data_IF_647352333761
#
_entry.id   IF_647352333761
#
_cell.length_a   1.000
_cell.length_b   1.000
_cell.length_c   1.000
_cell.angle_alpha   90.00
_cell.angle_beta   90.00
_cell.angle_gamma   90.00
#
_symmetry.space_group_name_H-M   'P 1'
#
loop_
_entity.id
_entity.type
_entity.pdbx_description
1 polymer ?
#
# COMPACT_ATOMS: atom_id res chain seq x y z
N UNK A 1 41.68 8.48 -27.56
CA UNK A 1 41.11 8.44 -26.68
C UNK A 1 39.64 9.51 -26.21
N UNK A 2 38.48 9.14 -25.72
CA UNK A 2 37.31 9.57 -25.52
C UNK A 2 36.81 10.86 -24.68
N UNK A 3 36.44 11.78 -24.59
CA UNK A 3 36.32 13.12 -24.08
C UNK A 3 35.57 12.45 -22.44
N UNK A 4 36.14 13.58 -21.99
CA UNK A 4 35.36 13.31 -20.42
C UNK A 4 34.04 13.26 -20.11
N UNK A 5 33.49 13.93 -20.94
CA UNK A 5 31.92 13.94 -20.83
C UNK A 5 31.34 12.57 -21.50
N UNK A 6 32.41 12.16 -23.01
CA UNK A 6 31.74 10.59 -23.38
C UNK A 6 32.00 9.54 -21.80
N UNK A 7 32.79 9.65 -21.58
CA UNK A 7 33.13 8.57 -20.35
C UNK A 7 32.09 8.90 -18.95
N UNK A 8 31.83 10.30 -18.69
CA UNK A 8 30.67 10.32 -17.50
C UNK A 8 29.10 9.52 -18.13
N UNK A 9 29.01 9.52 -19.13
CA UNK A 9 27.97 9.46 -19.81
C UNK A 9 28.12 7.82 -19.62
N UNK A 10 28.75 7.16 -20.28
CA UNK A 10 28.95 5.80 -20.54
C UNK A 10 28.97 5.06 -18.98
N UNK A 11 29.99 5.71 -17.86
CA UNK A 11 29.61 5.18 -16.69
C UNK A 11 27.92 5.25 -16.07
N UNK A 12 27.47 6.04 -15.56
CA UNK A 12 25.93 6.24 -15.92
C UNK A 12 24.87 5.24 -16.44
N UNK A 13 25.40 5.02 -17.42
CA UNK A 13 24.53 4.07 -18.37
C UNK A 13 24.58 2.41 -18.19
N UNK A 14 26.14 2.74 -17.88
CA UNK A 14 26.82 0.78 -17.62
C UNK A 14 25.92 0.50 -16.20
N UNK A 15 26.21 1.80 -15.33
CA UNK A 15 25.39 1.61 -13.64
C UNK A 15 23.90 1.39 -13.60
N UNK A 16 23.83 1.62 -14.50
CA UNK A 16 21.71 1.47 -14.88
C UNK A 16 21.59 0.35 -15.47
N UNK A 17 22.18 -0.18 -16.45
CA UNK A 17 22.12 -1.32 -16.99
C UNK A 17 22.54 -2.72 -16.12
N UNK A 18 23.74 -2.62 -15.25
CA UNK A 18 24.04 -3.13 -14.30
C UNK A 18 23.01 -3.32 -12.82
N UNK A 19 22.10 -2.32 -13.09
CA UNK A 19 21.37 -2.24 -11.67
C UNK A 19 19.90 -3.00 -12.52
N UNK A 20 19.62 -2.76 -13.29
CA UNK A 20 18.46 -3.64 -14.35
C UNK A 20 18.82 -5.07 -13.89
N UNK A 21 20.02 -5.32 -15.06
CA UNK A 21 20.12 -6.41 -14.95
C UNK A 21 20.53 -7.90 -13.75
N UNK A 22 20.21 -7.19 -12.88
CA UNK A 22 19.80 -8.12 -11.12
C UNK A 22 18.67 -8.53 -11.10
N UNK A 23 18.52 -9.79 -11.12
CA UNK A 23 17.18 -11.20 -10.47
C UNK A 23 16.62 -9.41 -9.34
N UNK A 24 15.49 -9.16 -9.99
CA UNK A 24 14.63 -8.69 -9.33
C UNK A 24 13.59 -9.92 -8.46
N UNK A 25 13.57 -10.09 -6.87
CA UNK A 25 13.04 -11.49 -6.43
C UNK A 25 11.22 -10.88 -6.76
N UNK A 26 10.78 -11.71 -6.48
CA UNK A 26 9.23 -11.61 -6.63
C UNK A 26 8.37 -11.04 -4.84
N UNK A 27 7.92 -10.34 -5.08
CA UNK A 27 7.72 -10.17 -3.28
C UNK A 27 6.15 -10.89 -2.79
N UNK A 28 6.27 -11.77 -1.40
CA UNK A 28 4.90 -12.77 -1.46
C UNK A 28 4.73 -12.54 0.16
N UNK A 29 3.41 -12.06 0.49
CA UNK A 29 2.75 -11.53 1.35
C UNK A 29 2.35 -13.00 2.25
N UNK A 30 1.79 -13.09 3.12
CA UNK A 30 1.83 -14.45 4.28
C UNK A 30 0.31 -14.59 3.53
N UNK A 31 -0.56 -13.90 2.92
CA UNK A 31 -2.05 -13.52 2.55
C UNK A 31 -3.13 -13.80 3.28
N UNK A 32 -2.89 -13.16 4.93
CA UNK A 32 -3.85 -12.54 5.48
C UNK A 32 -4.65 -11.48 5.30
N UNK A 33 -4.34 -10.38 4.51
CA UNK A 33 -5.24 -9.17 4.27
C UNK A 33 -6.73 -9.49 3.88
N UNK A 34 -6.91 -10.18 3.36
CA UNK A 34 -7.87 -10.66 2.61
C UNK A 34 -8.56 -11.79 3.02
N UNK A 35 -7.84 -12.87 4.12
CA UNK A 35 -8.16 -13.82 4.64
C UNK A 35 -9.38 -13.93 5.95
N UNK A 36 -9.31 -12.76 7.20
CA UNK A 36 -10.61 -12.66 7.98
C UNK A 36 -11.58 -11.86 7.59
N UNK A 37 -12.90 -12.30 7.95
CA UNK A 37 -13.71 -11.59 7.30
C UNK A 37 -14.92 -11.63 8.77
N UNK A 38 -15.34 -10.25 8.63
CA UNK A 38 -16.73 -9.61 9.37
C UNK A 38 -17.67 -10.87 8.79
N UNK A 39 -17.87 -12.53 10.06
CA UNK A 39 -18.73 -13.30 9.42
C UNK A 39 -20.43 -13.03 10.29
N UNK A 40 -20.56 -11.50 11.18
CA UNK A 40 -21.87 -11.13 11.63
C UNK A 40 -21.45 -9.49 11.96
N UNK A 41 -21.86 -8.89 12.19
CA UNK A 41 -21.98 -7.49 12.02
C UNK A 41 -22.60 -6.31 11.01
N UNK A 42 -22.48 -4.96 11.42
CA UNK A 42 -23.52 -4.04 10.61
C UNK A 42 -23.29 -4.38 9.12
N UNK A 43 -24.44 -3.74 8.46
CA UNK A 43 -24.25 -3.97 6.83
C UNK A 43 -23.08 -3.65 6.23
N UNK A 44 -22.41 -3.06 6.86
CA UNK A 44 -21.35 -1.91 6.00
C UNK A 44 -20.04 -3.15 6.08
N UNK A 45 -19.68 -3.62 7.14
CA UNK A 45 -18.79 -4.28 7.94
C UNK A 45 -19.25 -6.25 6.82
N UNK A 46 -20.46 -6.24 7.36
CA UNK A 46 -20.69 -8.03 6.61
C UNK A 46 -20.13 -8.57 5.38
N UNK A 47 -19.58 -9.18 5.37
CA UNK A 47 -19.27 -10.35 4.68
C UNK A 47 -17.81 -9.95 3.51
N UNK A 48 -17.42 -8.49 4.36
CA UNK A 48 -16.31 -7.78 4.24
C UNK A 48 -15.20 -8.23 4.65
N UNK A 49 -13.37 -8.02 4.32
CA UNK A 49 -12.52 -8.21 4.81
C UNK A 49 -12.22 -7.08 6.29
N UNK A 50 -11.77 -8.43 7.17
CA UNK A 50 -12.05 -7.11 8.46
C UNK A 50 -10.56 -6.22 8.57
N UNK A 51 -9.68 -7.08 8.21
CA UNK A 51 -8.67 -6.59 8.41
C UNK A 51 -7.73 -6.34 9.64
N UNK A 52 -8.13 -7.28 10.24
CA UNK A 52 -7.82 -7.77 11.48
C UNK A 52 -6.01 -7.60 12.07
N UNK A 53 -5.50 -8.06 10.88
CA UNK A 53 -4.06 -8.45 11.08
C UNK A 53 -3.29 -7.50 10.01
N UNK A 54 -4.02 -6.60 9.91
CA UNK A 54 -2.97 -5.16 8.91
C UNK A 54 -2.54 -4.42 9.41
N UNK A 55 -1.73 -3.49 9.12
CA UNK A 55 -2.02 -2.14 9.63
C UNK A 55 -2.72 -1.11 9.66
N UNK A 56 -3.59 -0.59 10.10
CA UNK A 56 -5.05 0.17 10.65
C UNK A 56 -4.88 1.22 11.05
N UNK A 57 -3.34 1.83 11.64
CA UNK A 57 -3.92 2.75 12.80
C UNK A 57 -3.88 4.00 11.85
N UNK A 58 -5.05 4.87 12.63
CA UNK A 58 -5.11 6.13 11.94
C UNK A 58 -6.68 6.31 10.87
N UNK A 59 -6.85 4.90 10.49
CA UNK A 59 -8.31 4.73 10.11
C UNK A 59 -9.37 5.05 10.63
N UNK A 60 -10.44 5.09 10.65
CA UNK A 60 -10.92 5.26 11.63
C UNK A 60 -11.39 3.66 11.98
N UNK A 61 -11.98 3.78 13.29
CA UNK A 61 -12.55 2.54 14.45
C UNK A 61 -13.78 2.53 14.76
N UNK A 62 -14.05 1.18 14.96
CA UNK A 62 -15.56 1.44 15.77
C UNK A 62 -15.06 0.86 17.20
N UNK A 63 -15.80 0.78 18.44
CA UNK A 63 -15.60 0.70 19.93
C UNK A 63 -15.05 -0.61 19.95
N UNK A 64 -14.98 -1.53 18.75
CA UNK A 64 -14.42 -2.87 18.75
C UNK A 64 -12.87 -3.02 18.48
N UNK A 65 -13.07 -1.67 18.13
CA UNK A 65 -10.98 -1.40 18.08
C UNK A 65 -10.76 -2.22 16.14
N UNK A 66 -12.20 -2.42 15.60
CA UNK A 66 -11.85 -2.53 14.49
C UNK A 66 -12.53 -1.66 13.47
N UNK A 67 -11.62 -1.54 12.20
CA UNK A 67 -12.05 -0.63 11.37
C UNK A 67 -13.47 -0.44 10.86
N UNK A 68 -13.77 1.15 10.93
CA UNK A 68 -15.52 0.91 10.18
C UNK A 68 -15.92 0.83 8.93
N UNK A 69 -15.15 0.98 8.00
CA UNK A 69 -15.76 0.61 6.54
C UNK A 69 -14.48 0.47 5.77
N UNK A 70 -14.67 -1.60 5.63
CA UNK A 70 -13.79 -1.88 4.98
C UNK A 70 -12.97 -1.14 3.89
N UNK A 71 -13.68 -0.22 2.99
CA UNK A 71 -13.12 0.22 1.75
C UNK A 71 -12.25 1.45 2.22
N UNK A 72 -12.32 1.66 3.63
CA UNK A 72 -11.24 3.26 3.73
C UNK A 72 -9.87 2.15 3.66
N UNK A 73 -9.38 0.93 4.33
CA UNK A 73 -8.33 0.28 3.91
C UNK A 73 -7.97 -0.05 2.20
N UNK A 74 -8.94 0.13 1.46
CA UNK A 74 -8.53 -0.30 0.24
C UNK A 74 -8.09 1.17 -0.55
N UNK A 75 -8.74 2.18 -0.08
CA UNK A 75 -8.44 3.75 -0.26
C UNK A 75 -6.82 4.17 0.22
N UNK A 76 -6.79 3.37 1.47
CA UNK A 76 -5.37 3.37 1.58
C UNK A 76 -4.41 2.79 1.25
N UNK A 77 -4.56 1.40 0.47
CA UNK A 77 -3.35 0.73 -0.13
C UNK A 77 -3.16 1.14 -1.45
N UNK A 78 -4.78 1.59 -2.08
CA UNK A 78 -4.03 2.54 -3.17
C UNK A 78 -3.90 3.94 -3.25
N UNK A 79 -3.56 4.09 -2.24
CA UNK A 79 -2.88 5.60 -2.14
C UNK A 79 -1.21 5.17 -1.68
N UNK A 80 -0.99 3.91 -1.42
CA UNK A 80 0.11 3.47 -1.04
C UNK A 80 1.00 3.57 -2.62
N UNK A 81 0.15 2.10 -3.09
CA UNK A 81 0.44 1.67 -4.94
C UNK A 81 0.61 2.78 -5.67
N UNK A 82 -0.26 3.63 -6.02
CA UNK A 82 -0.41 4.86 -6.49
C UNK A 82 0.91 5.52 -6.73
N UNK A 83 1.33 5.81 -6.04
CA UNK A 83 2.03 7.02 -5.29
C UNK A 83 1.83 8.48 -5.76
N UNK A 84 0.31 8.31 -6.17
CA UNK A 84 -0.50 9.97 -6.14
C UNK A 84 -0.80 10.74 -4.53
N UNK A 85 -0.36 11.85 -4.53
CA UNK A 85 -0.70 12.28 -3.06
C UNK A 85 -2.18 12.59 -3.05
N UNK A 86 -2.95 12.54 -3.93
CA UNK A 86 -4.45 12.84 -3.87
C UNK A 86 -5.03 11.56 -3.64
N UNK A 87 -4.47 9.98 -3.75
CA UNK A 87 -5.21 9.02 -3.59
C UNK A 87 -4.69 9.05 -1.93
N UNK A 88 -3.92 9.41 -1.25
CA UNK A 88 -3.61 9.01 0.11
C UNK A 88 -4.19 10.43 0.82
N UNK A 89 -4.58 11.79 0.15
CA UNK A 89 -5.05 12.67 0.98
C UNK A 89 -7.09 12.00 1.08
N UNK A 90 -7.06 11.62 0.52
CA UNK A 90 -8.41 11.78 0.23
C UNK A 90 -8.71 10.58 1.21
N UNK A 91 -8.16 9.62 1.61
CA UNK A 91 -8.07 8.13 2.62
C UNK A 91 -8.24 8.98 3.97
N UNK A 92 -9.79 8.85 4.05
CA UNK A 92 -9.86 8.83 5.70
C UNK A 92 -9.21 8.74 7.41
N UNK A 93 -9.11 9.79 7.96
CA UNK A 93 -8.16 9.57 9.31
C UNK A 93 -8.44 10.40 9.99
N UNK A 94 -8.79 9.44 11.07
CA UNK A 94 -8.86 9.78 12.59
C UNK A 94 -10.30 8.64 13.23
N UNK A 95 -11.50 9.54 13.94
CA UNK A 95 -12.52 8.87 14.25
C UNK A 95 -13.70 8.69 13.12
N UNK A 96 -14.21 7.82 13.27
CA UNK A 96 -15.39 7.68 12.33
C UNK A 96 -16.32 9.17 12.25
N UNK A 97 -16.40 9.80 11.11
CA UNK A 97 -17.50 10.62 11.04
C UNK A 97 -18.69 11.15 12.17
N UNK A 98 -18.89 11.94 12.96
CA UNK A 98 -20.48 12.06 13.69
C UNK A 98 -22.02 11.64 13.03
#
# INVERSE_FOLDING_TARGET
MESRRTQAFNVRVEAAKLAYNRPHPTHQANGEELRYVFKNGVKTRQNKPSHIANYTKGLPHGDDGLIDNPDDFQQFVRGIDSGDVRDFQDTPLGPPSP
#
